data_IF_019945368688
#
_entry.id   IF_019945368688
#
_cell.length_a   1.000
_cell.length_b   1.000
_cell.length_c   1.000
_cell.angle_alpha   90.00
_cell.angle_beta   90.00
_cell.angle_gamma   90.00
#
_symmetry.space_group_name_H-M   'P 1'
#
loop_
_entity.id
_entity.type
_entity.pdbx_description
1 polymer ?
#
# COMPACT_ATOMS: atom_id res chain seq x y z
N UNK A 1 10.79 -18.37 -5.73
CA UNK A 1 9.39 -18.30 -4.84
C UNK A 1 8.41 -18.32 -5.70
N UNK A 2 7.54 -18.60 -5.82
CA UNK A 2 5.97 -18.68 -6.27
C UNK A 2 5.65 -17.19 -6.44
N UNK A 3 5.14 -16.71 -8.17
CA UNK A 3 4.50 -14.87 -7.61
C UNK A 3 3.18 -14.78 -7.50
N UNK A 4 2.44 -16.48 -7.22
CA UNK A 4 1.28 -16.50 -7.18
C UNK A 4 1.16 -15.59 -5.20
N UNK A 5 1.96 -16.82 -4.80
CA UNK A 5 1.99 -16.50 -3.36
C UNK A 5 2.63 -15.41 -3.08
N UNK A 6 3.58 -14.47 -3.40
CA UNK A 6 3.78 -13.32 -3.54
C UNK A 6 2.49 -12.37 -3.85
N UNK A 7 2.19 -12.43 -4.85
CA UNK A 7 0.98 -11.80 -4.94
C UNK A 7 -0.07 -12.01 -3.54
N UNK A 8 -0.15 -13.06 -3.36
CA UNK A 8 -1.41 -13.29 -1.89
C UNK A 8 -0.92 -12.30 -0.31
N UNK A 9 0.34 -12.44 -0.70
CA UNK A 9 1.33 -11.76 0.27
C UNK A 9 1.23 -9.98 0.44
N UNK A 10 1.30 -10.00 -0.47
CA UNK A 10 1.22 -8.39 -0.78
C UNK A 10 -0.14 -7.87 -0.68
N UNK A 11 -0.62 -8.78 -1.27
CA UNK A 11 -2.36 -8.47 -0.91
C UNK A 11 -2.63 -8.17 0.42
N UNK A 12 -2.73 -9.28 1.13
CA UNK A 12 -2.65 -9.50 2.09
C UNK A 12 -2.15 -8.62 2.98
N UNK A 13 -0.52 -8.58 3.16
CA UNK A 13 -0.10 -7.15 3.94
C UNK A 13 -1.08 -6.04 3.86
N UNK A 14 -1.59 -5.33 2.30
CA UNK A 14 -1.98 -4.38 2.09
C UNK A 14 -3.17 -4.49 2.45
N UNK A 15 -4.17 -5.33 2.79
CA UNK A 15 -5.67 -5.38 3.49
C UNK A 15 -5.02 -5.01 5.05
N UNK A 16 -4.26 -6.16 5.69
CA UNK A 16 -4.24 -6.01 7.29
C UNK A 16 -2.91 -4.25 7.84
N UNK A 17 -2.73 -4.39 6.79
CA UNK A 17 -1.96 -2.39 7.08
C UNK A 17 -3.27 -1.42 6.75
N UNK A 18 -4.43 -1.93 5.78
CA UNK A 18 -5.12 -1.20 5.56
C UNK A 18 -6.10 -1.10 6.64
N UNK A 19 -6.93 -2.10 7.11
CA UNK A 19 -7.39 -2.51 8.10
C UNK A 19 -7.14 -1.95 9.64
N UNK A 20 -6.03 -2.09 9.70
CA UNK A 20 -5.20 -1.03 11.01
C UNK A 20 -5.75 0.81 10.82
N UNK A 21 -4.93 1.03 10.03
CA UNK A 21 -5.08 2.30 9.61
C UNK A 21 -6.78 3.21 9.23
N UNK A 22 -7.72 1.59 9.15
CA UNK A 22 -8.79 2.38 8.88
C UNK A 22 -9.45 2.21 10.03
N UNK A 23 -9.78 0.97 11.14
CA UNK A 23 -10.17 0.72 12.60
C UNK A 23 -9.57 1.65 13.69
N UNK A 24 -7.98 1.20 13.76
CA UNK A 24 -7.28 2.51 14.66
C UNK A 24 -5.78 3.02 14.13
N UNK A 25 -6.88 4.28 13.61
CA UNK A 25 -5.70 5.21 12.78
C UNK A 25 -4.90 5.72 13.73
N UNK A 26 -5.30 6.05 15.00
CA UNK A 26 -4.05 6.55 16.33
C UNK A 26 -2.82 5.42 16.58
N UNK A 27 -3.52 4.73 16.14
CA UNK A 27 -2.46 3.40 17.15
C UNK A 27 -1.38 3.40 15.59
N UNK A 28 -1.94 3.00 14.50
CA UNK A 28 -1.13 2.56 13.24
C UNK A 28 -0.60 3.58 12.76
N UNK A 29 -0.62 4.33 12.50
CA UNK A 29 -0.49 5.81 12.10
C UNK A 29 0.52 6.73 12.99
N UNK A 30 0.27 6.53 14.45
CA UNK A 30 1.75 7.17 15.39
C UNK A 30 2.61 7.17 14.93
N UNK A 31 3.63 6.06 14.32
CA UNK A 31 5.01 5.82 14.50
C UNK A 31 5.27 6.79 13.01
N UNK A 32 4.29 6.83 12.01
CA UNK A 32 4.71 7.31 10.69
C UNK A 32 4.16 8.68 10.83
N UNK A 33 3.07 9.48 11.40
CA UNK A 33 2.81 10.62 11.28
C UNK A 33 3.08 11.67 13.14
N UNK A 34 3.66 11.18 13.55
CA UNK A 34 3.27 11.62 15.13
C UNK A 34 2.43 11.83 15.25
N UNK A 35 2.45 12.94 16.48
CA UNK A 35 1.31 13.44 17.20
C UNK A 35 0.18 14.16 16.21
N UNK A 36 0.55 14.59 15.02
CA UNK A 36 -0.53 14.79 14.00
C UNK A 36 -1.29 13.87 13.81
N UNK A 37 -1.76 12.64 14.15
CA UNK A 37 -2.46 11.80 13.83
C UNK A 37 -3.89 12.12 14.33
N UNK A 38 -3.76 13.32 16.07
CA UNK A 38 -4.71 13.37 17.16
C UNK A 38 -5.46 14.55 16.51
N UNK A 39 -5.13 15.08 15.35
CA UNK A 39 -6.12 15.92 14.46
C UNK A 39 -7.31 14.60 14.08
N UNK A 40 -8.72 15.12 14.13
CA UNK A 40 -9.73 14.79 13.56
C UNK A 40 -9.45 14.58 12.02
N UNK A 41 -9.06 15.82 10.91
CA UNK A 41 -8.98 15.87 9.70
C UNK A 41 -8.09 14.78 9.15
N UNK A 42 -6.37 14.31 9.98
CA UNK A 42 -6.08 13.43 9.47
C UNK A 42 -5.94 12.01 9.90
N UNK A 43 -7.02 11.97 11.15
CA UNK A 43 -7.69 10.45 11.29
C UNK A 43 -8.48 10.13 9.99
N UNK A 44 -9.30 11.15 9.30
CA UNK A 44 -9.99 11.11 8.21
C UNK A 44 -9.52 10.38 7.30
N UNK A 45 -8.26 11.00 7.02
CA UNK A 45 -7.26 11.00 5.79
C UNK A 45 -6.64 9.78 5.85
N UNK A 46 -6.45 9.03 6.94
CA UNK A 46 -5.99 8.21 7.26
C UNK A 46 -6.52 6.76 6.78
N UNK A 47 -7.95 7.59 7.35
CA UNK A 47 -9.32 6.03 7.45
C UNK A 47 -9.28 5.81 5.87
N UNK A 48 -9.32 7.02 4.84
CA UNK A 48 -9.41 6.77 3.78
C UNK A 48 -8.20 6.30 2.92
N UNK A 49 -6.90 6.02 3.05
CA UNK A 49 -5.65 5.48 2.58
C UNK A 49 -5.97 4.06 2.98
N UNK A 50 -6.36 3.68 4.35
CA UNK A 50 -6.38 2.82 4.57
C UNK A 50 -8.00 1.65 4.11
N UNK A 51 -9.06 2.41 4.08
CA UNK A 51 -10.10 1.71 3.08
C UNK A 51 -9.76 1.81 1.59
N UNK A 52 -8.73 2.68 1.12
CA UNK A 52 -8.18 2.47 -0.33
C UNK A 52 -7.20 1.30 -0.46
N UNK A 53 -6.37 0.81 0.63
CA UNK A 53 -5.73 -0.56 0.77
C UNK A 53 -6.11 -1.54 0.75
N UNK A 54 -7.24 -1.84 1.60
CA UNK A 54 -7.63 -3.05 1.70
C UNK A 54 -9.22 -2.99 0.53
N UNK A 55 -9.51 -2.35 -0.17
CA UNK A 55 -10.26 -2.39 -1.61
C UNK A 55 -9.06 -2.83 -2.57
N UNK A 56 -7.60 -2.44 -2.70
CA UNK A 56 -6.82 -2.77 -3.68
C UNK A 56 -6.78 -4.57 -3.54
N UNK A 57 -5.91 -4.42 -2.09
CA UNK A 57 -5.76 -6.07 -1.71
C UNK A 57 -6.72 -6.97 -1.60
N UNK A 58 -7.83 -6.82 -1.38
CA UNK A 58 -9.29 -7.43 -1.55
C UNK A 58 -9.68 -7.66 -2.83
N UNK A 59 -9.41 -6.44 -4.09
CA UNK A 59 -9.50 -6.75 -5.30
C UNK A 59 -8.49 -7.61 -5.69
N UNK A 60 -7.39 -7.29 -5.38
CA UNK A 60 -6.63 -8.95 -6.26
C UNK A 60 -6.76 -9.89 -5.50
N UNK A 61 -6.65 -10.14 -4.57
CA UNK A 61 -6.96 -11.69 -3.97
C UNK A 61 -8.08 -12.15 -4.88
N UNK A 62 -9.39 -11.30 -4.77
CA UNK A 62 -10.75 -12.07 -5.30
C UNK A 62 -10.01 -12.05 -6.75
N UNK A 63 -9.20 -11.63 -7.43
CA UNK A 63 -8.93 -11.57 -8.79
C UNK A 63 -7.79 -12.82 -9.08
N UNK A 64 -6.98 -13.53 -8.28
CA UNK A 64 -5.97 -14.57 -8.14
C UNK A 64 -6.70 -15.55 -7.49
N UNK A 65 -7.89 -15.81 -6.54
CA UNK A 65 -9.22 -16.99 -6.79
C UNK A 65 -10.11 -16.89 -8.10
N UNK A 66 -10.04 -16.00 -8.79
CA UNK A 66 -11.17 -16.30 -9.56
C UNK A 66 -10.35 -16.19 -11.01
N UNK A 67 -9.22 -16.49 -11.35
CA UNK A 67 -8.59 -16.37 -12.48
C UNK A 67 -8.82 -15.39 -13.31
N UNK A 68 -9.17 -13.80 -12.54
CA UNK A 68 -9.68 -12.94 -12.93
C UNK A 68 -8.47 -11.82 -13.12
N UNK A 69 -8.44 -10.64 -13.90
CA UNK A 69 -7.34 -9.86 -14.37
C UNK A 69 -6.57 -8.93 -12.79
N UNK A 70 -5.74 -9.87 -12.38
CA UNK A 70 -4.63 -9.46 -11.20
C UNK A 70 -3.89 -8.76 -11.74
N UNK A 71 -3.79 -8.34 -13.28
CA UNK A 71 -2.43 -7.05 -13.59
C UNK A 71 -2.95 -6.19 -13.51
N UNK A 72 -4.67 -5.14 -13.58
CA UNK A 72 -5.02 -4.32 -13.44
C UNK A 72 -5.05 -3.93 -11.48
N UNK A 73 -4.74 -4.86 -10.54
CA UNK A 73 -5.21 -4.83 -9.27
C UNK A 73 -3.41 -4.25 -8.60
N UNK A 74 -2.60 -5.00 -9.31
CA UNK A 74 -1.04 -5.03 -9.44
C UNK A 74 -0.68 -3.57 -9.61
N UNK A 75 -1.31 -3.10 -10.96
CA UNK A 75 -0.94 -1.54 -11.55
C UNK A 75 -1.35 -0.51 -10.56
N UNK A 76 -3.12 -0.61 -10.07
CA UNK A 76 -3.33 0.67 -9.37
C UNK A 76 -2.88 0.40 -8.19
N UNK A 77 -2.22 -0.68 -7.29
CA UNK A 77 -1.61 -0.77 -6.21
C UNK A 77 0.03 0.07 -6.43
N UNK A 78 0.43 -0.57 -7.78
CA UNK A 78 1.60 0.36 -7.87
C UNK A 78 1.19 1.74 -7.77
N UNK A 79 0.58 2.34 -8.55
CA UNK A 79 0.30 3.47 -8.53
C UNK A 79 -0.30 4.39 -7.67
N UNK A 80 -0.97 3.56 -6.45
CA UNK A 80 -0.91 4.23 -4.95
C UNK A 80 0.17 3.98 -4.22
N UNK A 81 0.70 3.54 -4.50
CA UNK A 81 2.20 3.43 -3.76
C UNK A 81 3.14 4.19 -4.38
N UNK A 82 3.54 4.68 -5.32
CA UNK A 82 4.15 5.57 -6.24
C UNK A 82 3.93 6.92 -5.87
N UNK A 83 2.69 6.67 -5.84
CA UNK A 83 1.58 8.10 -5.20
C UNK A 83 2.12 8.73 -3.55
N UNK A 84 2.39 7.24 -2.53
CA UNK A 84 2.51 7.53 -1.67
C UNK A 84 4.12 8.15 -1.22
N UNK A 85 4.52 7.21 -2.21
CA UNK A 85 6.70 7.69 -2.18
C UNK A 85 6.45 9.61 -2.68
N UNK A 86 6.01 9.41 -3.73
CA UNK A 86 5.74 11.38 -4.07
C UNK A 86 5.01 12.11 -2.74
N UNK A 87 4.06 11.81 -2.19
CA UNK A 87 3.72 12.43 -1.70
C UNK A 87 4.65 12.65 -0.17
N UNK A 88 5.49 11.80 0.38
CA UNK A 88 6.52 11.76 1.37
C UNK A 88 7.90 12.58 0.72
N UNK A 89 7.88 12.72 -0.54
CA UNK A 89 9.07 13.25 -1.33
C UNK A 89 8.64 14.71 -1.36
N UNK A 90 7.68 15.09 -1.50
CA UNK A 90 7.22 16.36 -1.49
C UNK A 90 7.40 16.56 0.27
N UNK A 91 6.89 15.85 0.97
CA UNK A 91 6.75 16.68 2.30
C UNK A 91 8.40 16.13 3.43
N UNK A 92 9.78 16.30 1.94
CA UNK A 92 10.67 15.24 2.56
C UNK A 92 11.65 16.46 3.15
N UNK A 93 11.09 18.50 3.29
CA UNK A 93 12.00 18.78 4.41
C UNK A 93 11.42 18.97 5.19
N UNK A 94 10.09 18.77 5.66
CA UNK A 94 9.38 18.86 7.07
C UNK A 94 9.42 17.69 8.14
N UNK A 95 9.98 16.94 7.25
CA UNK A 95 9.86 15.10 7.84
C UNK A 95 10.98 14.80 8.28
N UNK A 96 11.51 13.98 9.43
CA UNK A 96 12.37 13.23 9.98
C UNK A 96 13.04 12.36 8.57
N UNK A 97 13.92 12.28 7.99
CA UNK A 97 14.96 11.82 7.34
C UNK A 97 14.70 9.85 6.96
N UNK A 98 14.81 9.52 8.18
CA UNK A 98 14.37 8.09 8.49
C UNK A 98 13.12 7.58 8.37
N UNK A 99 11.79 8.36 8.53
CA UNK A 99 10.73 8.61 7.90
C UNK A 99 10.37 8.56 6.60
N UNK A 100 11.44 9.24 5.90
CA UNK A 100 11.11 9.67 4.54
C UNK A 100 11.35 8.53 3.75
N UNK A 101 13.15 7.96 4.24
CA UNK A 101 13.61 6.72 4.01
C UNK A 101 12.89 5.70 4.12
N UNK A 102 12.29 5.27 5.43
CA UNK A 102 11.72 4.26 5.04
C UNK A 102 10.25 4.29 4.55
N UNK A 103 9.45 5.47 4.97
CA UNK A 103 8.26 4.95 3.60
C UNK A 103 8.55 4.98 1.55
N UNK A 104 9.80 5.78 1.59
CA UNK A 104 10.07 5.34 0.25
C UNK A 104 10.41 4.34 -0.40
N UNK A 105 11.19 3.34 0.85
CA UNK A 105 11.35 1.97 0.57
C UNK A 105 10.29 1.10 0.81
N UNK A 106 9.47 1.17 1.81
CA UNK A 106 8.47 0.27 1.90
C UNK A 106 7.44 0.73 0.50
N UNK A 107 6.81 1.97 0.30
CA UNK A 107 6.49 2.52 -0.98
C UNK A 107 6.66 1.87 -2.31
N UNK A 108 8.03 2.40 -2.55
CA UNK A 108 8.79 2.22 -3.59
C UNK A 108 9.10 0.43 -3.81
N UNK A 109 9.36 -0.44 -3.28
CA UNK A 109 9.34 -1.51 -2.72
C UNK A 109 7.83 -2.09 -3.34
N UNK A 110 6.90 -2.12 -2.80
CA UNK A 110 5.66 -1.97 -3.04
C UNK A 110 5.32 -1.76 -4.68
N UNK A 111 5.86 -0.90 -4.80
CA UNK A 111 5.35 -0.45 -6.20
C UNK A 111 6.58 -1.70 -7.17
N UNK A 112 7.45 -1.29 -7.25
CA UNK A 112 8.49 -2.21 -8.00
C UNK A 112 7.72 -3.83 -7.43
N UNK A 113 7.92 -4.29 -6.92
CA UNK A 113 7.45 -5.71 -6.59
C UNK A 113 5.91 -6.15 -7.50
N UNK A 114 4.86 -5.03 -7.20
CA UNK A 114 3.63 -5.18 -7.76
C UNK A 114 4.13 -5.16 -9.49
N UNK A 115 4.74 -4.23 -10.06
CA UNK A 115 4.99 -4.06 -11.50
C UNK A 115 5.90 -5.58 -11.55
N UNK A 116 6.75 -6.01 -10.83
CA UNK A 116 7.77 -7.71 -11.50
C UNK A 116 6.00 -8.48 -11.12
N UNK A 117 5.23 -8.54 -10.37
CA UNK A 117 4.68 -9.43 -10.56
C UNK A 117 3.00 -9.52 -11.66
N UNK A 118 3.09 -8.73 -11.89
CA UNK A 118 2.30 -7.82 -13.18
C UNK A 118 2.72 -8.62 -14.04
N UNK A 119 3.98 -8.69 -14.45
CA UNK A 119 4.88 -9.13 -15.65
C UNK A 119 4.91 -10.56 -15.54
N UNK A 120 5.30 -10.95 -13.96
CA UNK A 120 5.40 -12.61 -14.23
C UNK A 120 4.05 -13.45 -14.40
N UNK A 121 3.06 -12.78 -13.25
CA UNK A 121 1.40 -13.67 -13.89
C UNK A 121 0.91 -13.10 -15.11
N UNK A 122 1.71 -12.50 -16.08
CA UNK A 122 0.78 -11.97 -17.31
C UNK A 122 1.72 -12.86 -18.58
N UNK A 123 2.74 -13.76 -18.18
CA UNK A 123 3.04 -14.46 -19.08
C UNK A 123 3.00 -16.03 -18.73
N UNK A 124 2.12 -16.38 -17.90
CA UNK A 124 1.10 -17.83 -17.08
C UNK A 124 -0.13 -17.49 -18.10
N UNK A 125 -0.87 -16.84 -19.11
CA UNK A 125 -2.53 -16.71 -19.07
C UNK A 125 -2.17 -16.82 -20.57
#
# INVERSE_FOLDING_TARGET
MDPALLARLLAGGRVAIGLALFVAPRQAARTWIGDGVDQAGTRMAVRGLGARDVALGAGLLTALEAGGATHRWLEAGAVADLADATAVLIARDERPAGIVAATLGIAGGAAALGLWLRQRLGEGA
#
